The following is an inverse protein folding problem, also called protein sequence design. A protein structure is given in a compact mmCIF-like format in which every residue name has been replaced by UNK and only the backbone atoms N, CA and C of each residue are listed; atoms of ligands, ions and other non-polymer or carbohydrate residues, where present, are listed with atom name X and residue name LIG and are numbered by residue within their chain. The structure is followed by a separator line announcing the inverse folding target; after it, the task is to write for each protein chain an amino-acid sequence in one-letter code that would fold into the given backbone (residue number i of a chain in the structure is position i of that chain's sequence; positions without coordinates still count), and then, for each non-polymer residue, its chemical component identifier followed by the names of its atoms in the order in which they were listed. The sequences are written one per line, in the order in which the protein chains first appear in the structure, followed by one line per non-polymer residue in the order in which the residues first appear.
data_IF_333778229725
#
_entry.id   IF_333778229725
#
_cell.length_a   1.000
_cell.length_b   1.000
_cell.length_c   1.000
_cell.angle_alpha   90.00
_cell.angle_beta   90.00
_cell.angle_gamma   90.00
#
_symmetry.space_group_name_H-M   'P 1'
#
loop_
_entity.id
_entity.type
_entity.pdbx_description
1 polymer ?
#
# COMPACT_ATOMS: atom_id res chain seq x y z
N UNK A 1 -8.09 1.37 -3.96
CA UNK A 1 -6.94 0.55 -4.65
C UNK A 1 -7.20 -0.59 -3.94
N UNK A 2 -6.83 -1.98 -4.68
CA UNK A 2 -6.88 -3.13 -4.05
C UNK A 2 -5.36 -3.95 -3.67
N UNK A 3 -5.49 -4.83 -3.04
CA UNK A 3 -3.97 -5.61 -2.95
C UNK A 3 -4.58 -6.91 -4.15
N UNK A 4 -3.53 -7.28 -5.18
CA UNK A 4 -3.69 -8.55 -5.90
C UNK A 4 -3.02 -9.40 -5.35
N UNK A 5 -3.31 -10.22 -4.75
CA UNK A 5 -2.80 -11.79 -4.20
C UNK A 5 -1.84 -12.48 -5.38
N UNK A 6 -2.22 -12.67 -6.35
CA UNK A 6 -1.57 -13.43 -7.40
C UNK A 6 -0.23 -12.64 -8.03
N UNK A 7 -0.51 -11.12 -8.19
CA UNK A 7 0.41 -10.18 -8.69
C UNK A 7 1.49 -9.65 -7.84
N UNK A 8 1.15 -9.55 -6.04
CA UNK A 8 2.01 -9.43 -4.93
C UNK A 8 2.23 -7.77 -5.35
N UNK A 9 0.72 -6.78 -5.91
CA UNK A 9 1.00 -5.64 -6.03
C UNK A 9 -0.42 -4.70 -5.90
N UNK A 10 -0.54 -3.99 -5.70
CA UNK A 10 -1.56 -2.19 -5.58
C UNK A 10 -2.19 -2.66 -6.65
N UNK A 11 -3.23 -2.88 -7.17
CA UNK A 11 -4.22 -2.29 -9.02
C UNK A 11 -5.45 -1.72 -8.59
N UNK A 12 -6.17 -0.99 -8.96
CA UNK A 12 -7.45 -0.56 -9.08
C UNK A 12 -8.45 -1.12 -8.45
N UNK A 13 -9.16 -0.40 -7.50
CA UNK A 13 -10.50 -1.27 -6.68
C UNK A 13 -11.82 -1.43 -7.92
N UNK A 14 -12.47 -2.63 -7.19
CA UNK A 14 -13.34 -2.91 -8.05
C UNK A 14 -14.50 -1.86 -8.07
N UNK A 15 -15.55 -1.69 -9.16
CA UNK A 15 -16.97 -0.98 -8.83
C UNK A 15 -17.83 -1.28 -7.87
N UNK A 16 -18.07 -0.16 -7.05
CA UNK A 16 -18.84 -0.11 -5.99
C UNK A 16 -18.12 -0.96 -4.13
N UNK A 17 -16.36 -1.20 -4.57
CA UNK A 17 -15.44 -1.80 -3.27
C UNK A 17 -14.53 -0.48 -2.88
N UNK A 18 -15.50 0.20 -1.65
CA UNK A 18 -14.70 1.47 -1.46
C UNK A 18 -13.27 0.91 -0.35
N UNK A 19 -13.78 -0.29 0.35
CA UNK A 19 -12.54 -0.77 1.36
C UNK A 19 -12.54 -1.95 1.22
N UNK A 20 -11.24 -2.56 0.24
CA UNK A 20 -11.50 -4.15 -0.24
C UNK A 20 -10.82 -4.51 1.01
N UNK A 21 -10.73 -6.23 1.48
CA UNK A 21 -9.91 -6.20 2.39
C UNK A 21 -8.33 -6.26 2.12
N UNK A 22 -7.64 -6.27 2.75
CA UNK A 22 -6.09 -6.50 2.40
C UNK A 22 -5.83 -7.86 3.45
N UNK A 23 -4.61 -8.66 3.05
CA UNK A 23 -4.24 -10.16 3.12
C UNK A 23 -3.41 -9.91 4.30
N UNK A 24 -3.27 -10.87 4.94
CA UNK A 24 -2.21 -10.69 6.29
C UNK A 24 -0.74 -10.98 4.88
N UNK A 25 0.08 -9.91 5.61
CA UNK A 25 1.38 -9.57 4.68
C UNK A 25 2.54 -9.96 5.67
N UNK A 26 3.32 -10.93 5.58
CA UNK A 26 4.27 -10.39 6.42
C UNK A 26 5.40 -9.12 5.79
N UNK A 27 5.54 -8.94 7.16
CA UNK A 27 6.98 -8.04 7.33
C UNK A 27 8.01 -8.14 8.11
N UNK A 28 9.25 -7.96 7.04
CA UNK A 28 10.58 -7.89 7.48
C UNK A 28 11.84 -6.62 7.67
N UNK A 29 12.08 -6.76 8.50
CA UNK A 29 13.27 -5.46 8.55
C UNK A 29 14.12 -5.87 8.33
N UNK A 30 14.70 -5.30 7.28
CA UNK A 30 15.97 -5.11 6.12
C UNK A 30 16.42 -4.02 5.90
N UNK A 31 17.73 -3.65 6.48
CA UNK A 31 18.91 -2.47 6.40
C UNK A 31 18.13 -1.85 5.14
N UNK A 32 18.72 -0.36 5.61
CA UNK A 32 17.75 0.62 4.25
C UNK A 32 18.97 0.44 3.24
N UNK A 33 20.10 -0.08 2.84
CA UNK A 33 20.84 -0.27 1.97
C UNK A 33 20.42 -1.37 0.98
N UNK A 34 19.59 -2.07 1.48
CA UNK A 34 18.70 -3.12 0.38
C UNK A 34 17.03 -2.72 0.60
N UNK A 35 17.03 -1.91 0.49
CA UNK A 35 15.52 -1.85 0.54
C UNK A 35 15.18 -1.37 -0.84
N UNK A 36 14.15 -2.67 -1.47
CA UNK A 36 13.42 -2.09 -2.84
C UNK A 36 12.73 -1.02 -2.64
N UNK A 37 13.60 0.26 -3.34
CA UNK A 37 12.74 1.27 -3.59
C UNK A 37 11.82 1.71 -5.16
N UNK A 38 12.51 1.09 -5.94
CA UNK A 38 12.16 0.64 -7.14
C UNK A 38 10.49 0.23 -7.37
N UNK A 39 9.67 1.23 -7.98
CA UNK A 39 8.23 0.92 -8.63
C UNK A 39 7.43 0.53 -7.42
N UNK A 40 7.84 1.24 -6.11
CA UNK A 40 6.72 1.12 -4.77
C UNK A 40 6.41 2.18 -4.76
N UNK A 41 5.51 1.59 -3.89
CA UNK A 41 4.11 3.10 -3.21
C UNK A 41 4.38 3.21 -2.15
N UNK A 42 4.56 4.22 -1.45
CA UNK A 42 4.60 4.41 0.21
C UNK A 42 2.98 4.78 0.50
N UNK A 43 2.54 3.89 1.24
CA UNK A 43 1.35 3.64 1.70
C UNK A 43 1.11 4.05 3.06
N UNK A 44 0.72 4.77 3.24
CA UNK A 44 0.53 5.25 4.93
C UNK A 44 -0.63 4.47 5.57
N UNK A 45 -0.38 3.65 6.75
CA UNK A 45 -1.24 2.82 7.52
C UNK A 45 -1.65 3.67 8.89
N UNK A 46 -2.99 3.88 9.03
CA UNK A 46 -3.86 4.02 10.30
C UNK A 46 -4.61 3.22 11.33
N UNK A 47 -4.32 3.75 12.47
CA UNK A 47 -5.20 2.37 12.95
C UNK A 47 -6.66 2.62 12.69
N UNK A 48 -7.77 3.54 12.39
CA UNK A 48 -8.96 3.84 12.08
C UNK A 48 -9.17 4.44 10.55
N UNK A 49 -10.06 4.52 10.03
CA UNK A 49 -10.57 4.69 8.44
C UNK A 49 -10.78 6.18 8.59
N UNK A 50 -11.02 7.12 9.70
CA UNK A 50 -11.10 8.79 9.51
C UNK A 50 -9.68 9.24 9.87
N UNK A 51 -8.51 8.25 9.40
CA UNK A 51 -7.29 9.00 8.87
C UNK A 51 -6.73 9.93 10.20
N UNK A 52 -7.51 10.07 11.00
CA UNK A 52 -6.94 11.48 12.34
C UNK A 52 -5.65 11.08 12.76
N UNK A 53 -5.07 11.45 13.97
CA UNK A 53 -4.31 11.57 15.01
C UNK A 53 -3.60 10.18 15.00
N UNK A 54 -3.59 9.19 14.30
CA UNK A 54 -3.80 7.34 14.19
C UNK A 54 -3.08 6.93 12.96
N UNK A 55 -1.84 7.82 12.49
CA UNK A 55 -0.82 7.30 11.74
C UNK A 55 -0.39 6.14 12.83
N UNK A 56 0.48 5.27 11.83
CA UNK A 56 1.13 4.25 12.62
C UNK A 56 2.77 4.66 11.69
N UNK A 57 2.50 4.02 10.28
CA UNK A 57 3.82 3.58 9.63
C UNK A 57 3.61 3.88 8.37
N UNK A 58 4.66 4.16 7.53
CA UNK A 58 4.36 3.65 5.88
C UNK A 58 4.82 2.78 5.60
N UNK A 59 3.95 2.01 4.60
CA UNK A 59 4.68 1.05 3.68
C UNK A 59 4.79 0.85 2.66
N UNK A 60 6.13 0.59 2.13
CA UNK A 60 6.52 -0.08 1.19
C UNK A 60 5.53 -1.04 0.09
N UNK A 61 4.75 -0.69 -0.56
CA UNK A 61 4.19 -1.52 -1.57
C UNK A 61 4.13 -1.49 -3.01
N UNK A 62 4.59 -2.84 -3.61
CA UNK A 62 4.78 -2.77 -4.63
C UNK A 62 3.75 -2.70 -5.89
N UNK A 63 3.61 -1.71 -6.99
CA UNK A 63 3.08 -1.33 -7.93
C UNK A 63 3.39 -1.73 -9.09
N UNK A 64 2.68 -1.77 -9.94
CA UNK A 64 2.76 -1.74 -11.71
C UNK A 64 3.01 -0.58 -12.35
N UNK A 65 1.89 0.52 -11.66
CA UNK A 65 1.89 1.92 -12.03
C UNK A 65 2.74 2.79 -11.32
N UNK A 66 2.77 4.21 -11.87
CA UNK A 66 3.34 5.33 -11.76
C UNK A 66 3.19 5.27 -10.14
N UNK A 67 3.73 5.41 -9.05
CA UNK A 67 3.96 5.76 -7.57
C UNK A 67 2.71 7.16 -7.03
N UNK A 68 3.06 7.94 -8.55
CA UNK A 68 2.45 9.27 -8.26
C UNK A 68 0.63 9.31 -8.17
N UNK A 69 -0.05 8.39 -9.09
CA UNK A 69 -1.33 7.52 -8.94
C UNK A 69 -1.96 7.42 -8.03
N UNK A 70 -1.35 6.69 -6.95
CA UNK A 70 -1.66 6.38 -5.98
C UNK A 70 -1.55 7.19 -4.67
N UNK A 71 -0.60 8.16 -4.89
CA UNK A 71 -0.66 9.42 -3.67
C UNK A 71 -2.26 10.41 -4.14
N UNK A 72 -2.36 10.46 -5.51
CA UNK A 72 -3.66 11.13 -5.74
C UNK A 72 -4.89 10.48 -5.47
N UNK A 73 -4.68 9.27 -5.44
CA UNK A 73 -6.25 8.61 -5.14
C UNK A 73 -6.38 8.23 -3.44
N UNK A 74 -4.97 8.67 -2.83
CA UNK A 74 -5.18 8.45 -1.57
C UNK A 74 -5.70 9.02 -0.59
#
# INVERSE_FOLDING_TARGET
ARWDIQGGTITEARLKELTPSMPVIAVRAIPNDRQETRNTYECPVYKTKLRANTYIWTFSLKTRERPAKWVLAG
#
